data_IF_251752374843
#
_entry.id   IF_251752374843
#
_cell.length_a   1.000
_cell.length_b   1.000
_cell.length_c   1.000
_cell.angle_alpha   90.00
_cell.angle_beta   90.00
_cell.angle_gamma   90.00
#
_symmetry.space_group_name_H-M   'P 1'
#
loop_
_entity.id
_entity.type
_entity.pdbx_description
1 polymer ?
#
# COMPACT_ATOMS: atom_id res chain seq x y z
N UNK A 1 22.02 -0.53 4.55
CA UNK A 1 20.86 -1.42 5.29
C UNK A 1 19.46 -0.69 4.61
N UNK A 2 19.66 0.77 5.14
CA UNK A 2 18.42 2.04 4.78
C UNK A 2 18.83 2.76 3.43
N UNK A 3 20.22 2.73 3.51
CA UNK A 3 20.94 3.39 2.10
C UNK A 3 20.85 2.06 1.03
N UNK A 4 20.78 0.89 1.37
CA UNK A 4 20.44 -0.13 -0.21
C UNK A 4 19.24 -0.71 -0.38
N UNK A 5 18.24 -0.08 -0.04
CA UNK A 5 17.13 -0.08 -0.25
C UNK A 5 17.06 1.81 -1.23
N UNK A 6 17.00 2.75 -0.66
CA UNK A 6 17.07 3.75 -1.67
C UNK A 6 18.41 3.83 -2.62
N UNK A 7 19.48 2.99 -2.90
CA UNK A 7 20.31 3.02 -3.22
C UNK A 7 19.77 2.10 -4.85
N UNK A 8 18.96 0.79 -4.39
CA UNK A 8 18.46 0.46 -5.60
C UNK A 8 17.14 0.99 -5.78
N UNK A 9 16.40 2.19 -5.40
CA UNK A 9 15.51 2.85 -6.18
C UNK A 9 15.81 3.85 -7.00
N UNK A 10 17.60 4.29 -6.55
CA UNK A 10 18.24 5.28 -7.20
C UNK A 10 18.27 4.77 -8.88
N UNK A 11 17.73 3.18 -9.20
CA UNK A 11 18.88 2.89 -10.49
C UNK A 11 17.62 2.40 -11.47
N UNK A 12 16.66 2.66 -11.48
CA UNK A 12 15.93 2.43 -12.65
C UNK A 12 15.31 3.78 -12.74
N UNK A 13 15.86 4.23 -13.90
CA UNK A 13 15.20 6.00 -14.70
C UNK A 13 13.87 6.50 -14.09
N UNK A 14 14.23 7.19 -12.67
CA UNK A 14 13.65 8.87 -12.85
C UNK A 14 12.31 8.54 -13.18
N UNK A 15 11.38 8.10 -12.34
CA UNK A 15 9.67 8.16 -12.09
C UNK A 15 9.90 9.25 -11.12
N UNK A 16 8.25 9.57 -11.40
CA UNK A 16 8.39 10.96 -10.35
C UNK A 16 7.91 10.55 -8.76
N UNK A 17 7.92 9.49 -8.54
CA UNK A 17 7.97 8.72 -7.26
C UNK A 17 9.09 8.56 -6.28
N UNK A 18 10.27 9.21 -7.11
CA UNK A 18 11.71 9.01 -6.50
C UNK A 18 11.39 11.20 -6.26
N UNK A 19 11.11 11.71 -6.96
CA UNK A 19 10.95 13.05 -6.59
C UNK A 19 9.79 13.73 -5.50
N UNK A 20 8.84 12.76 -5.37
CA UNK A 20 8.10 12.58 -4.22
C UNK A 20 8.35 11.80 -2.66
N UNK A 21 8.73 11.33 -3.04
CA UNK A 21 9.66 10.38 -1.96
C UNK A 21 10.74 11.36 -1.20
N UNK A 22 11.77 11.71 -2.12
CA UNK A 22 13.41 12.63 -1.78
C UNK A 22 12.51 14.21 -1.14
N UNK A 23 11.33 14.55 -1.57
CA UNK A 23 10.50 15.68 -1.38
C UNK A 23 9.48 15.36 0.07
N UNK A 24 8.91 14.34 0.12
CA UNK A 24 8.43 13.56 1.92
C UNK A 24 9.11 13.86 3.19
N UNK A 25 10.53 13.36 2.44
CA UNK A 25 11.83 13.46 3.54
C UNK A 25 12.18 14.71 3.99
N UNK A 26 12.26 15.50 3.44
CA UNK A 26 12.36 17.18 3.38
C UNK A 26 11.16 18.55 3.83
N UNK A 27 10.75 17.82 4.62
CA UNK A 27 10.06 18.68 5.47
C UNK A 27 8.99 20.12 4.71
N UNK A 28 7.55 19.79 3.94
CA UNK A 28 6.68 20.33 3.14
C UNK A 28 5.45 19.67 3.26
N UNK A 29 4.72 19.42 4.02
CA UNK A 29 3.07 18.88 4.13
C UNK A 29 2.46 19.60 2.64
N UNK A 30 2.45 20.29 1.79
CA UNK A 30 2.36 20.76 0.90
C UNK A 30 2.66 20.71 -0.26
N UNK A 31 2.77 19.90 -1.09
CA UNK A 31 3.42 20.18 -2.50
C UNK A 31 2.17 19.92 -3.62
N UNK A 32 1.89 20.73 -4.66
CA UNK A 32 1.13 20.73 -5.70
C UNK A 32 2.33 20.11 -6.62
N UNK A 33 2.05 19.17 -7.47
CA UNK A 33 2.60 18.76 -8.56
C UNK A 33 1.81 18.52 -9.56
N UNK A 34 1.64 19.52 -10.81
CA UNK A 34 0.20 19.03 -11.46
C UNK A 34 -1.24 19.84 -10.31
N UNK A 35 -1.08 20.22 -9.81
CA UNK A 35 -2.52 19.91 -8.68
C UNK A 35 -2.97 18.77 -8.14
N UNK A 36 -2.61 17.37 -8.03
CA UNK A 36 -2.91 16.08 -7.99
C UNK A 36 -2.22 16.08 -6.55
N UNK A 37 -3.17 16.37 -5.16
CA UNK A 37 -2.55 15.67 -4.19
C UNK A 37 -2.31 14.27 -3.71
N UNK A 38 -1.17 13.84 -3.26
CA UNK A 38 -1.31 12.25 -3.19
C UNK A 38 -1.23 12.37 -1.31
N UNK A 39 -1.46 11.07 -0.98
CA UNK A 39 -1.03 11.03 0.51
C UNK A 39 0.07 9.65 0.58
N UNK A 40 1.25 10.08 1.26
CA UNK A 40 1.95 8.60 1.79
C UNK A 40 1.36 8.18 3.17
N UNK A 41 0.81 6.39 3.07
CA UNK A 41 0.61 6.04 4.01
C UNK A 41 2.36 5.01 4.33
N UNK A 42 2.59 5.55 5.62
CA UNK A 42 3.61 4.23 6.53
C UNK A 42 2.74 2.99 6.98
N UNK A 43 3.31 1.69 6.10
CA UNK A 43 2.86 0.22 6.38
C UNK A 43 3.66 -0.42 7.18
N UNK A 44 3.82 -0.85 8.23
CA UNK A 44 4.55 -2.19 9.07
C UNK A 44 4.06 -2.92 9.84
N UNK A 45 4.52 -4.64 9.87
CA UNK A 45 4.59 -6.02 10.55
C UNK A 45 5.32 -6.52 10.45
N UNK A 46 4.79 -7.46 10.81
CA UNK A 46 6.43 -9.02 10.85
C UNK A 46 5.72 -9.87 9.68
N UNK A 47 6.52 -10.11 9.12
CA UNK A 47 6.85 -11.41 8.11
C UNK A 47 6.65 -12.46 9.14
N UNK A 48 7.70 -14.18 8.08
CA UNK A 48 7.44 -14.66 8.61
C UNK A 48 8.62 -14.57 9.72
N UNK A 49 9.95 -14.21 9.77
CA UNK A 49 11.02 -14.07 10.42
C UNK A 49 11.52 -12.94 11.11
N UNK A 50 11.05 -11.70 10.57
CA UNK A 50 11.59 -10.13 10.95
C UNK A 50 10.66 -9.38 10.35
N UNK A 51 10.46 -8.05 10.76
CA UNK A 51 9.75 -7.07 10.16
C UNK A 51 9.71 -6.83 8.92
N UNK A 52 8.57 -6.40 8.24
CA UNK A 52 8.51 -6.16 6.98
C UNK A 52 7.72 -4.36 6.94
N UNK A 53 8.24 -3.55 5.96
CA UNK A 53 7.64 -2.14 5.90
C UNK A 53 7.07 -2.00 4.55
N UNK A 54 6.50 -0.88 4.67
CA UNK A 54 6.30 0.03 3.22
C UNK A 54 5.71 0.95 2.84
N UNK A 55 5.95 1.24 1.84
CA UNK A 55 4.51 2.69 1.94
C UNK A 55 4.05 2.66 0.98
N UNK A 56 2.25 2.83 0.91
CA UNK A 56 1.37 3.09 0.16
C UNK A 56 1.13 4.76 -0.39
N UNK A 57 0.70 5.14 -1.37
CA UNK A 57 0.58 6.44 -1.85
C UNK A 57 -0.93 6.23 -2.52
N UNK A 58 -1.92 7.14 -1.76
CA UNK A 58 -3.49 7.02 -2.12
C UNK A 58 -3.73 8.32 -2.88
N UNK A 59 -4.27 8.85 -4.28
CA UNK A 59 -4.94 10.08 -4.63
C UNK A 59 -5.80 10.84 -3.46
N UNK A 60 -5.85 12.08 -3.95
CA UNK A 60 -6.52 13.05 -3.18
C UNK A 60 -8.06 12.63 -2.64
N UNK A 61 -8.79 11.50 -3.17
CA UNK A 61 -9.85 10.94 -2.61
C UNK A 61 -10.22 9.92 -1.80
N UNK A 62 -8.64 9.93 -0.95
CA UNK A 62 -7.96 9.26 0.36
C UNK A 62 -8.17 7.97 0.11
N UNK A 63 -8.62 7.13 -1.07
CA UNK A 63 -8.71 5.66 -1.14
C UNK A 63 -7.87 4.77 -2.59
N UNK A 64 -7.64 5.64 -3.64
CA UNK A 64 -7.49 5.17 -4.48
C UNK A 64 -5.58 4.85 -4.82
N UNK A 65 -5.43 3.44 -4.61
CA UNK A 65 -3.63 3.77 -5.08
C UNK A 65 -3.02 4.38 -5.56
N UNK A 66 -1.89 5.17 -5.62
CA UNK A 66 -0.99 5.45 -7.11
C UNK A 66 0.01 4.71 -6.86
N UNK A 67 0.44 3.99 -5.67
CA UNK A 67 1.94 3.67 -5.38
C UNK A 67 2.08 2.82 -4.33
N UNK A 68 2.84 1.42 -4.49
CA UNK A 68 3.33 0.73 -3.29
C UNK A 68 4.82 0.63 -3.42
N UNK A 69 4.73 0.48 -2.16
CA UNK A 69 6.84 -0.21 -2.34
C UNK A 69 6.71 -0.79 -0.98
N UNK A 70 7.29 -2.22 -0.83
CA UNK A 70 7.57 -3.12 0.35
C UNK A 70 8.99 -3.27 0.93
N UNK A 71 9.39 -3.77 2.17
CA UNK A 71 10.66 -4.10 2.25
C UNK A 71 10.63 -4.58 3.21
N UNK A 72 11.66 -5.63 3.72
CA UNK A 72 11.68 -6.63 4.80
C UNK A 72 13.34 -6.54 5.33
N UNK A 73 13.40 -6.99 6.68
CA UNK A 73 14.76 -7.43 7.57
C UNK A 73 15.27 -8.52 7.10
N UNK A 74 14.68 -9.35 6.75
CA UNK A 74 15.04 -10.69 6.74
C UNK A 74 14.92 -11.84 6.30
N UNK A 75 13.56 -11.67 5.24
CA UNK A 75 12.53 -12.76 5.19
C UNK A 75 14.00 -13.55 3.99
N UNK A 76 13.50 -14.33 3.33
CA UNK A 76 14.11 -15.57 2.48
C UNK A 76 13.89 -15.25 1.26
N UNK A 77 15.28 -15.29 0.10
CA UNK A 77 15.28 -14.83 -0.97
C UNK A 77 15.02 -15.36 -2.03
N UNK A 78 13.61 -15.65 -2.94
CA UNK A 78 13.09 -16.35 -3.96
C UNK A 78 11.64 -16.80 -2.87
N UNK A 79 11.89 -16.53 -1.69
CA UNK A 79 10.34 -16.46 -1.04
C UNK A 79 9.48 -15.17 -0.42
N UNK A 80 9.53 -15.46 0.85
CA UNK A 80 9.18 -13.79 1.32
C UNK A 80 9.66 -13.20 1.27
N UNK A 81 10.82 -12.93 1.05
CA UNK A 81 11.47 -11.61 0.35
C UNK A 81 11.43 -10.96 -1.06
N UNK A 82 10.85 -11.64 -2.23
CA UNK A 82 10.12 -11.40 -3.01
C UNK A 82 8.72 -10.17 -3.27
N UNK A 83 8.40 -9.69 -1.41
CA UNK A 83 7.68 -8.75 -1.42
C UNK A 83 8.21 -7.28 -2.21
N UNK A 84 9.23 -7.61 -2.22
CA UNK A 84 10.38 -5.68 -2.70
C UNK A 84 10.16 -6.12 -4.08
N UNK A 85 9.70 -6.52 -4.86
CA UNK A 85 9.92 -6.72 -6.21
C UNK A 85 8.87 -6.16 -7.12
N UNK A 86 9.07 -5.62 -8.12
CA UNK A 86 7.76 -4.53 -8.78
C UNK A 86 6.72 -5.72 -9.39
N UNK A 87 7.03 -7.04 -9.66
CA UNK A 87 5.87 -8.20 -9.47
C UNK A 87 5.42 -8.14 -8.60
N UNK A 88 5.30 -7.90 -7.60
CA UNK A 88 4.26 -7.96 -5.97
C UNK A 88 3.80 -6.63 -6.25
N UNK A 89 4.58 -5.67 -5.96
CA UNK A 89 4.02 -3.90 -5.80
C UNK A 89 3.34 -3.44 -6.69
N UNK A 90 3.26 -3.67 -7.78
CA UNK A 90 2.44 -3.06 -9.33
C UNK A 90 1.12 -3.66 -9.13
N UNK A 91 0.95 -4.84 -8.66
CA UNK A 91 -0.40 -5.43 -8.40
C UNK A 91 -1.04 -4.58 -7.56
N UNK A 92 -1.00 -3.77 -6.44
CA UNK A 92 -1.31 -2.64 -5.41
C UNK A 92 -1.96 -1.44 -6.33
N UNK A 93 -1.37 -1.17 -7.89
CA UNK A 93 -1.84 -0.06 -8.46
C UNK A 93 -2.99 -0.24 -9.17
N UNK A 94 -2.79 -1.37 -10.13
CA UNK A 94 -3.83 -1.50 -10.93
C UNK A 94 -4.05 -3.44 -10.54
N UNK A 95 -5.28 -3.45 -11.22
CA UNK A 95 -6.24 -4.74 -10.95
C UNK A 95 -5.24 -5.48 -12.16
N UNK A 96 -6.00 -6.86 -12.29
CA UNK A 96 -5.72 -7.59 -13.41
C UNK A 96 -6.49 -7.12 -15.05
N UNK A 97 -7.80 -6.22 -14.63
CA UNK A 97 -8.69 -5.50 -15.85
C UNK A 97 -8.23 -4.14 -15.84
N UNK A 98 -7.14 -3.55 -14.77
CA UNK A 98 -6.68 -2.50 -15.22
C UNK A 98 -6.72 -1.42 -14.48
N UNK A 99 -7.92 -1.83 -13.76
CA UNK A 99 -8.41 -0.66 -12.64
C UNK A 99 -7.97 -0.38 -11.61
N UNK A 100 -8.15 0.61 -10.97
CA UNK A 100 -7.27 0.82 -9.76
C UNK A 100 -7.56 0.69 -8.33
N UNK A 101 -6.99 -0.20 -7.85
CA UNK A 101 -7.10 -0.60 -6.56
C UNK A 101 -7.08 0.18 -5.21
N UNK A 102 -8.29 0.15 -4.53
CA UNK A 102 -8.34 1.07 -3.62
C UNK A 102 -7.96 0.38 -1.89
N UNK A 103 -7.64 1.09 -1.33
CA UNK A 103 -7.06 1.06 0.89
C UNK A 103 -8.54 0.13 1.31
N UNK A 104 -9.52 0.39 0.99
CA UNK A 104 -10.69 -0.35 1.61
C UNK A 104 -11.79 0.06 0.79
N UNK A 105 -12.77 -0.89 1.16
CA UNK A 105 -14.60 -0.75 1.09
C UNK A 105 -15.28 -1.41 2.05
N UNK A 106 -15.90 -0.50 1.94
CA UNK A 106 -17.20 -0.33 3.41
C UNK A 106 -18.51 -0.47 2.70
N UNK A 107 -20.03 -0.92 3.26
CA UNK A 107 -21.13 -1.01 2.78
C UNK A 107 -21.43 0.34 3.02
N UNK A 108 -21.44 1.49 3.99
CA UNK A 108 -21.91 2.19 4.72
C UNK A 108 -20.49 2.97 5.81
N UNK A 109 -20.66 3.95 5.62
CA UNK A 109 -19.56 4.83 6.34
C UNK A 109 -19.81 4.63 7.96
N UNK A 110 -21.14 4.95 8.09
CA UNK A 110 -21.67 4.81 9.33
C UNK A 110 -21.57 3.65 10.38
N UNK A 111 -21.20 2.44 9.51
CA UNK A 111 -20.96 1.23 10.14
C UNK A 111 -19.48 0.93 10.18
N UNK A 112 -19.01 1.98 10.02
CA UNK A 112 -17.33 1.34 10.14
C UNK A 112 -16.60 1.13 11.22
N UNK A 113 -16.33 -0.33 11.01
CA UNK A 113 -15.44 -1.19 12.27
C UNK A 113 -14.61 -1.87 11.52
N UNK A 114 -13.08 -2.04 12.53
CA UNK A 114 -12.66 -3.16 11.59
C UNK A 114 -12.84 -4.84 11.29
N UNK A 115 -14.41 -4.92 11.84
CA UNK A 115 -14.90 -6.36 10.90
C UNK A 115 -15.20 -6.50 9.97
N UNK A 116 -16.05 -4.99 9.94
CA UNK A 116 -16.53 -4.64 7.97
C UNK A 116 -15.42 -4.22 7.53
N UNK A 117 -14.84 -3.49 7.28
CA UNK A 117 -13.80 -3.23 6.98
C UNK A 117 -13.16 -3.84 6.32
N UNK A 118 -12.93 -3.65 4.59
CA UNK A 118 -12.49 -4.72 3.72
C UNK A 118 -11.22 -4.31 3.31
N UNK A 119 -9.92 -4.44 3.23
CA UNK A 119 -8.57 -4.54 3.02
C UNK A 119 -8.19 -5.19 1.96
N UNK A 120 -7.20 -4.72 1.28
CA UNK A 120 -6.61 -5.47 0.17
C UNK A 120 -6.34 -6.82 1.19
N UNK A 121 -6.47 -7.67 0.36
CA UNK A 121 -6.27 -9.51 0.54
C UNK A 121 -5.32 -9.93 0.17
N UNK A 122 -4.07 -11.10 0.42
CA UNK A 122 -2.89 -11.19 -0.12
C UNK A 122 -2.98 -13.08 -0.14
N UNK A 123 -4.04 -13.19 -1.42
CA UNK A 123 -4.19 -14.62 -1.30
C UNK A 123 -3.00 -15.48 -2.30
N UNK A 124 -3.41 -17.12 -2.15
CA UNK A 124 -2.37 -17.40 -3.13
C UNK A 124 -2.47 -17.21 -4.09
N UNK A 125 -1.03 -17.05 -5.14
CA UNK A 125 -1.20 -17.08 -6.53
C UNK A 125 -2.29 -17.62 -6.85
N UNK A 126 -2.42 -16.73 -8.25
CA UNK A 126 -3.88 -17.74 -9.01
C UNK A 126 -5.21 -18.18 -8.70
N UNK A 127 -5.47 -17.55 -7.60
CA UNK A 127 -6.60 -18.04 -6.67
C UNK A 127 -7.22 -16.83 -6.22
N UNK A 128 -7.17 -15.80 -6.82
CA UNK A 128 -8.09 -14.14 -6.72
C UNK A 128 -9.96 -14.70 -7.26
N UNK A 129 -10.24 -14.33 -6.29
CA UNK A 129 -11.75 -13.94 -6.37
C UNK A 129 -12.56 -12.62 -6.25
N UNK A 130 -11.76 -11.75 -5.91
CA UNK A 130 -12.13 -10.72 -5.89
C UNK A 130 -10.66 -10.01 -7.01
N UNK A 131 -10.93 -9.45 -7.62
CA UNK A 131 -10.08 -9.13 -8.32
C UNK A 131 -9.85 -7.23 -7.66
N UNK A 132 -10.72 -6.40 -7.14
CA UNK A 132 -10.83 -5.36 -6.73
C UNK A 132 -10.14 -5.16 -5.30
N UNK A 133 -9.84 -6.17 -4.47
CA UNK A 133 -9.67 -6.21 -3.20
C UNK A 133 -8.69 -7.16 -2.77
N UNK A 134 -8.39 -8.06 -3.78
CA UNK A 134 -7.31 -9.23 -3.86
C UNK A 134 -6.03 -8.98 -4.71
N UNK A 135 -4.82 -9.24 -4.08
CA UNK A 135 -4.00 -9.51 -4.66
C UNK A 135 -2.94 -10.99 -4.48
N UNK A 136 -1.96 -11.26 -5.80
CA UNK A 136 -1.39 -12.52 -5.53
C UNK A 136 0.00 -12.53 -4.37
N UNK A 137 -0.59 -13.49 -3.63
CA UNK A 137 0.85 -13.64 -2.85
C UNK A 137 2.22 -13.57 -3.15
N UNK A 138 2.96 -14.05 -2.56
CA UNK A 138 4.88 -14.74 -3.12
C UNK A 138 4.43 -16.57 -2.64
N UNK A 139 4.39 -17.08 -4.11
CA UNK A 139 4.84 -19.18 -4.12
C UNK A 139 5.83 -19.29 -2.70
N UNK A 140 5.83 -19.55 -2.29
CA UNK A 140 6.37 -20.53 -0.77
C UNK A 140 6.93 -19.49 0.44
N UNK A 141 6.05 -17.76 0.17
CA UNK A 141 6.22 -17.02 0.77
C UNK A 141 4.63 -16.86 2.32
N UNK A 142 3.75 -17.53 2.19
CA UNK A 142 2.73 -17.72 2.46
C UNK A 142 2.49 -17.12 4.10
N UNK A 143 3.26 -17.07 4.75
CA UNK A 143 3.44 -16.29 6.14
C UNK A 143 3.92 -14.94 5.80
N UNK A 144 4.78 -14.78 4.69
CA UNK A 144 5.28 -13.10 4.60
C UNK A 144 3.85 -12.27 4.24
N UNK A 145 3.22 -13.52 3.50
CA UNK A 145 2.09 -12.85 2.19
C UNK A 145 0.86 -12.15 3.46
N UNK A 146 0.38 -13.24 4.24
CA UNK A 146 -0.15 -13.25 5.38
C UNK A 146 -0.03 -12.27 6.22
N UNK A 147 1.14 -11.97 6.56
CA UNK A 147 1.97 -10.23 7.37
C UNK A 147 1.74 -9.23 6.30
N UNK A 148 1.85 -9.35 5.47
CA UNK A 148 1.47 -7.78 5.05
C UNK A 148 0.19 -7.97 4.64
N UNK A 149 -0.89 -8.68 4.54
CA UNK A 149 -2.51 -8.68 4.26
C UNK A 149 -2.36 -7.65 5.42
N UNK A 150 -2.30 -8.66 6.91
CA UNK A 150 -2.46 -7.89 8.41
C UNK A 150 -2.31 -6.54 8.47
N UNK A 151 -1.08 -6.34 8.10
CA UNK A 151 -0.12 -5.21 8.23
C UNK A 151 -0.97 -3.95 7.14
N UNK A 152 -1.43 -4.25 6.48
CA UNK A 152 -2.23 -3.58 4.95
C UNK A 152 -3.41 -3.06 5.68
N UNK A 153 -4.21 -4.37 6.84
CA UNK A 153 -5.87 -4.27 6.97
C UNK A 153 -5.65 -3.39 8.25
N UNK A 154 -4.83 -3.40 9.22
CA UNK A 154 -4.57 -2.44 10.13
C UNK A 154 -4.22 -1.20 9.31
N UNK A 155 -3.42 -1.03 8.91
CA UNK A 155 -3.41 0.27 8.52
C UNK A 155 -3.75 1.38 8.15
N UNK A 156 -4.74 0.46 6.62
CA UNK A 156 -5.88 1.49 6.27
C UNK A 156 -7.39 1.48 6.94
N UNK A 157 -7.32 0.74 7.89
CA UNK A 157 -8.34 0.94 8.76
C UNK A 157 -8.71 2.49 9.17
N UNK A 158 -7.14 2.83 10.01
CA UNK A 158 -7.11 3.88 10.24
C UNK A 158 -6.96 4.82 8.89
N UNK A 159 -6.24 4.82 8.31
CA UNK A 159 -6.57 5.90 7.23
C UNK A 159 -7.53 6.08 6.53
N UNK A 160 -8.38 5.37 6.24
CA UNK A 160 -9.58 5.09 5.25
C UNK A 160 -10.39 5.63 6.80
N UNK A 161 -10.89 5.25 7.63
CA UNK A 161 -11.52 5.96 8.79
C UNK A 161 -11.16 7.99 8.36
N UNK A 162 -9.85 8.04 8.89
CA UNK A 162 -9.34 9.32 8.73
C UNK A 162 -9.81 10.55 7.68
N UNK A 163 -9.71 9.50 6.21
CA UNK A 163 -10.22 10.62 5.13
C UNK A 163 -11.15 11.07 5.27
N UNK A 164 -12.37 9.35 5.16
CA UNK A 164 -13.65 9.74 5.18
C UNK A 164 -14.76 10.66 6.42
N UNK A 165 -13.60 10.52 7.65
CA UNK A 165 -14.29 11.91 8.25
C UNK A 165 -14.04 12.99 8.07
N UNK A 166 -12.77 13.11 7.22
CA UNK A 166 -12.53 14.62 6.83
C UNK A 166 -13.43 15.42 5.42
N UNK A 167 -13.59 14.15 4.56
CA UNK A 167 -14.45 14.36 3.81
C UNK A 167 -15.95 15.07 3.87
N UNK A 168 -16.29 14.04 5.50
CA UNK A 168 -17.71 14.46 5.82
C UNK A 168 -17.73 15.68 6.50
N UNK A 169 -16.91 16.28 6.64
CA UNK A 169 -16.57 17.90 7.71
C UNK A 169 -16.90 18.59 6.80
N UNK A 170 -15.98 18.32 5.68
CA UNK A 170 -16.31 19.49 4.28
C UNK A 170 -17.26 19.56 3.71
N UNK A 171 -18.36 18.35 3.27
CA UNK A 171 -19.48 18.43 2.77
C UNK A 171 -20.80 18.87 4.36
N UNK A 172 -20.14 19.07 5.07
CA UNK A 172 -21.06 20.08 5.88
C UNK A 172 -21.37 21.68 5.93
N UNK A 173 -20.79 22.42 4.77
CA UNK A 173 -20.00 23.36 4.66
C UNK A 173 -20.88 24.41 3.97
#
# INVERSE_FOLDING_TARGET
MVEDALRRARSYKINEFERFFAKVLDIDPTIQLEAKTYYVIPVTGKGLWDAIWGYISVKSDGETIAGAIFDHKAETPGLGAEINKDEFENQFIKNENGDPLKIGRVSSIADLSPDNFKSIKVVKPGSLTDPDAEVDGISGGTFTSVGVQEMLKRTFYVYYKHFNERNLQTAKL
#
